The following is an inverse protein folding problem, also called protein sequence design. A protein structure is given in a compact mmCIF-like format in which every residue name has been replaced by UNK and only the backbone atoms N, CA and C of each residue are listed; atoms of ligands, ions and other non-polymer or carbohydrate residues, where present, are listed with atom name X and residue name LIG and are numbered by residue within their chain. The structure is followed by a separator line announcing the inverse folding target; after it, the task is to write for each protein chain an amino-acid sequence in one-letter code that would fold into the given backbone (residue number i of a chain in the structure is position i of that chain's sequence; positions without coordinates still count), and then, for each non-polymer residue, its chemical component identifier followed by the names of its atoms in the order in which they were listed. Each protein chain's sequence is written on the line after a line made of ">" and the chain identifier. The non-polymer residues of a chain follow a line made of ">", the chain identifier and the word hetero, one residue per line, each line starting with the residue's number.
data_IF_579791719313
#
_entry.id   IF_579791719313
#
_cell.length_a   1.000
_cell.length_b   1.000
_cell.length_c   1.000
_cell.angle_alpha   90.00
_cell.angle_beta   90.00
_cell.angle_gamma   90.00
#
_symmetry.space_group_name_H-M   'P 1'
#
loop_
_entity.id
_entity.type
_entity.pdbx_description
1 polymer ?
#
# COMPACT_ATOMS: atom_id res chain seq x y z
N UNK A 1 13.64 -9.86 1.10
CA UNK A 1 13.43 -8.18 1.26
C UNK A 1 14.38 -8.23 2.61
N UNK A 2 14.49 -9.14 4.06
CA UNK A 2 15.02 -8.77 5.33
C UNK A 2 16.28 -8.02 4.56
N UNK A 3 17.02 -9.31 3.87
CA UNK A 3 18.12 -9.10 3.27
C UNK A 3 18.90 -7.87 2.74
N UNK A 4 18.08 -7.55 2.51
CA UNK A 4 18.31 -6.47 1.28
C UNK A 4 18.13 -4.80 2.04
N UNK A 5 17.72 -5.10 3.48
CA UNK A 5 17.97 -3.95 4.11
C UNK A 5 19.41 -3.35 4.23
N UNK A 6 19.43 -1.76 4.53
CA UNK A 6 21.12 -1.66 5.19
C UNK A 6 20.83 -1.62 6.14
N UNK A 7 22.30 -1.07 7.18
CA UNK A 7 22.03 -0.99 8.30
C UNK A 7 20.94 0.41 8.99
N UNK A 8 19.99 0.06 9.96
CA UNK A 8 19.47 1.07 10.21
C UNK A 8 18.08 1.30 9.46
N UNK A 9 17.67 0.17 8.62
CA UNK A 9 16.69 -0.15 7.44
C UNK A 9 15.33 -0.50 7.93
N UNK A 10 14.29 0.17 7.82
CA UNK A 10 12.55 -0.02 7.90
C UNK A 10 11.96 -0.77 7.50
N UNK A 11 11.37 -1.82 7.25
CA UNK A 11 10.67 -2.91 6.90
C UNK A 11 9.13 -2.90 7.46
N UNK A 12 8.13 -1.94 6.68
CA UNK A 12 6.82 -1.80 6.92
C UNK A 12 5.87 -2.72 6.32
N UNK A 13 5.68 -3.48 7.15
CA UNK A 13 4.35 -4.69 6.32
C UNK A 13 2.96 -3.89 6.39
N UNK A 14 2.50 -3.87 5.21
CA UNK A 14 0.95 -3.35 4.87
C UNK A 14 0.42 -4.64 4.62
N UNK A 15 0.22 -5.65 4.28
CA UNK A 15 -0.13 -6.78 3.56
C UNK A 15 0.32 -8.21 3.88
N UNK A 16 -0.55 -9.24 4.28
CA UNK A 16 0.02 -10.38 4.03
C UNK A 16 -0.35 -11.54 3.06
N UNK A 17 -0.47 -11.01 1.85
CA UNK A 17 -0.97 -11.98 0.97
C UNK A 17 -0.54 -13.11 0.80
N UNK A 18 0.76 -13.57 1.04
CA UNK A 18 1.23 -14.66 1.24
C UNK A 18 1.18 -16.13 2.36
N UNK A 19 0.62 -14.93 3.74
CA UNK A 19 0.42 -15.66 4.60
C UNK A 19 0.83 -14.86 6.22
N UNK A 20 0.04 -14.99 7.21
CA UNK A 20 0.22 -13.55 8.19
C UNK A 20 1.23 -14.33 9.31
N UNK A 21 1.91 -15.38 8.99
CA UNK A 21 3.15 -15.96 9.77
C UNK A 21 4.54 -16.75 9.07
N UNK A 22 5.59 -16.34 9.27
CA UNK A 22 7.19 -16.10 8.78
C UNK A 22 7.71 -16.40 10.11
N UNK A 23 8.98 -16.75 9.21
CA UNK A 23 10.20 -17.49 10.24
C UNK A 23 10.78 -16.19 9.77
N UNK A 24 11.70 -15.83 10.90
CA UNK A 24 12.64 -14.84 10.79
C UNK A 24 14.04 -15.02 11.60
N UNK A 25 14.95 -14.04 10.91
CA UNK A 25 16.75 -14.23 11.55
C UNK A 25 16.81 -13.06 12.38
N UNK A 26 16.50 -13.23 13.60
CA UNK A 26 16.57 -11.92 14.50
C UNK A 26 17.69 -11.16 14.72
N UNK A 27 19.09 -12.40 14.73
CA UNK A 27 20.54 -12.02 14.53
C UNK A 27 21.06 -10.84 13.40
N UNK A 28 20.37 -11.06 12.50
CA UNK A 28 20.21 -10.00 11.72
C UNK A 28 19.68 -8.87 11.83
N UNK A 29 18.58 -8.63 12.35
CA UNK A 29 17.66 -7.40 13.33
C UNK A 29 18.56 -6.51 13.88
N UNK A 30 19.05 -7.39 14.65
CA UNK A 30 20.39 -6.62 15.85
C UNK A 30 21.47 -6.17 15.32
N UNK A 31 22.23 -6.99 14.57
CA UNK A 31 23.61 -6.87 13.79
C UNK A 31 23.08 -5.52 13.46
N UNK A 32 21.82 -5.07 12.21
CA UNK A 32 21.89 -4.28 11.44
C UNK A 32 20.74 -3.33 11.73
N UNK A 33 20.38 -3.19 13.02
CA UNK A 33 19.62 -2.43 13.42
C UNK A 33 18.33 -2.22 13.16
N UNK A 34 17.65 -2.78 12.41
CA UNK A 34 16.46 -2.95 11.49
C UNK A 34 15.41 -2.40 12.58
N UNK A 35 14.45 -2.04 11.56
CA UNK A 35 12.93 -1.65 12.28
C UNK A 35 11.98 -2.63 11.65
N UNK A 36 11.50 -3.70 12.30
CA UNK A 36 9.76 -4.13 11.89
C UNK A 36 8.66 -3.22 12.26
N UNK A 37 7.93 -2.83 11.10
CA UNK A 37 6.76 -2.03 11.92
C UNK A 37 5.79 -2.47 10.92
N UNK A 38 4.36 -2.96 10.75
CA UNK A 38 2.91 -2.57 10.47
C UNK A 38 1.98 -1.74 10.55
N UNK A 39 0.86 -1.93 9.47
CA UNK A 39 -0.06 -1.03 9.61
C UNK A 39 -1.14 -1.37 8.65
N UNK A 40 -2.05 -1.28 9.10
CA UNK A 40 -3.55 -1.39 8.44
C UNK A 40 -4.18 0.29 8.64
N UNK A 41 -5.21 0.17 7.46
CA UNK A 41 -5.84 1.39 7.54
C UNK A 41 -7.36 1.33 8.37
N UNK A 42 -7.72 0.46 7.71
CA UNK A 42 -9.34 0.21 8.11
C UNK A 42 -9.59 0.34 9.72
N UNK A 43 -8.91 -0.29 10.50
CA UNK A 43 -9.43 -0.26 11.83
C UNK A 43 -8.75 1.08 12.63
N UNK A 44 -7.74 1.91 11.91
CA UNK A 44 -7.73 3.49 12.92
C UNK A 44 -9.02 3.94 13.08
N UNK A 45 -8.61 5.25 13.97
CA UNK A 45 -9.80 5.93 14.54
C UNK A 45 -9.67 7.02 13.25
N UNK A 46 -10.85 7.82 13.69
CA UNK A 46 -11.33 9.07 12.62
C UNK A 46 -10.30 10.00 12.86
N UNK A 47 -10.08 10.39 13.93
CA UNK A 47 -8.99 11.46 14.06
C UNK A 47 -7.63 10.97 13.49
N UNK A 48 -6.97 9.99 14.04
CA UNK A 48 -5.49 9.44 13.29
C UNK A 48 -5.90 9.23 11.25
N UNK A 49 -7.27 9.42 10.82
CA UNK A 49 -7.29 9.01 9.65
C UNK A 49 -7.22 10.78 9.26
N UNK A 50 -7.99 11.48 9.54
CA UNK A 50 -7.96 13.02 9.33
C UNK A 50 -6.43 13.66 9.37
N UNK A 51 -5.65 12.79 10.40
CA UNK A 51 -4.26 13.24 10.47
C UNK A 51 -3.24 12.77 9.55
N UNK A 52 -4.01 11.77 8.81
CA UNK A 52 -3.28 11.13 7.79
C UNK A 52 -3.67 11.81 6.14
N UNK A 53 -4.76 12.39 6.28
CA UNK A 53 -5.34 12.92 4.89
C UNK A 53 -4.75 14.40 4.91
N UNK A 54 -4.37 15.17 6.26
CA UNK A 54 -3.71 16.69 6.16
C UNK A 54 -2.34 16.29 6.08
N UNK A 55 -1.99 15.52 6.10
CA UNK A 55 -0.51 15.32 6.08
C UNK A 55 -0.19 14.58 4.26
N UNK A 56 -0.72 13.84 3.95
CA UNK A 56 -1.16 13.70 2.47
C UNK A 56 -0.98 14.87 1.59
N UNK A 57 -1.85 15.65 2.03
CA UNK A 57 -2.18 16.76 1.31
C UNK A 57 -1.00 18.19 1.21
N UNK A 58 -0.57 18.03 2.54
CA UNK A 58 0.57 18.95 2.56
C UNK A 58 1.89 18.03 1.66
N UNK A 59 2.28 16.71 1.62
CA UNK A 59 3.73 16.00 1.52
C UNK A 59 3.39 15.65 0.03
N UNK A 60 2.13 14.84 0.02
CA UNK A 60 2.30 14.11 -1.39
C UNK A 60 1.33 14.90 -2.60
N UNK A 61 -0.03 15.62 -2.18
CA UNK A 61 -0.89 15.86 -2.79
C UNK A 61 -0.26 17.02 -4.30
N UNK A 62 0.76 17.75 -3.73
CA UNK A 62 1.34 18.54 -5.00
C UNK A 62 1.96 18.35 -6.29
N UNK A 63 2.37 16.37 -5.81
CA UNK A 63 2.80 15.67 -7.09
C UNK A 63 1.46 15.45 -7.86
N UNK A 64 0.40 14.66 -7.14
CA UNK A 64 -0.42 14.66 -7.67
C UNK A 64 -0.81 15.64 -8.60
N UNK A 65 -1.22 17.01 -8.15
CA UNK A 65 -2.19 18.10 -8.75
C UNK A 65 -0.92 18.98 -9.60
N UNK A 66 0.20 18.68 -9.50
CA UNK A 66 0.76 18.81 -11.14
C UNK A 66 1.30 17.72 -12.05
N UNK A 67 0.74 16.82 -11.78
CA UNK A 67 0.61 15.64 -12.39
C UNK A 67 2.34 15.07 -12.66
N UNK A 68 3.18 14.98 -11.66
CA UNK A 68 4.39 14.28 -11.20
C UNK A 68 4.22 12.78 -10.92
N UNK A 69 2.81 12.29 -10.17
CA UNK A 69 2.57 11.34 -10.39
C UNK A 69 1.28 11.12 -10.45
N UNK A 70 1.03 10.22 -11.54
CA UNK A 70 -0.03 9.54 -11.20
C UNK A 70 -0.22 7.93 -11.63
N UNK A 71 -1.04 8.06 -10.97
CA UNK A 71 -1.55 6.33 -10.85
C UNK A 71 -2.22 5.71 -12.35
N UNK A 72 -1.16 5.23 -12.70
CA UNK A 72 -1.82 3.44 -13.97
C UNK A 72 -3.14 3.33 -13.60
N UNK A 73 -4.17 3.79 -14.60
CA UNK A 73 -5.65 2.94 -14.60
C UNK A 73 -5.20 2.55 -15.90
N UNK A 74 -5.78 0.88 -15.15
CA UNK A 74 -5.66 0.05 -16.43
C UNK A 74 -6.84 0.06 -17.25
N UNK A 75 -8.00 -0.24 -16.41
CA UNK A 75 -9.56 -0.54 -16.79
C UNK A 75 -10.38 0.74 -15.59
N UNK A 76 -11.48 1.14 -16.50
CA UNK A 76 -12.36 1.84 -16.30
C UNK A 76 -14.02 1.04 -16.72
N UNK A 77 -15.06 0.98 -15.45
CA UNK A 77 -16.07 0.33 -15.58
C UNK A 77 -17.32 0.82 -15.11
N UNK A 78 -18.26 0.98 -15.24
CA UNK A 78 -19.23 1.72 -14.99
C UNK A 78 -19.77 0.86 -13.78
N UNK A 79 -20.07 1.37 -12.81
CA UNK A 79 -20.91 0.96 -11.28
C UNK A 79 -21.66 -0.13 -11.68
N UNK A 80 -22.52 -0.31 -12.77
CA UNK A 80 -23.60 -1.54 -13.34
C UNK A 80 -22.66 -2.77 -13.36
N UNK A 81 -21.52 -2.60 -14.03
CA UNK A 81 -20.87 -3.38 -14.37
C UNK A 81 -19.26 -3.92 -13.25
N UNK A 82 -19.82 -3.43 -11.91
CA UNK A 82 -19.01 -3.70 -10.94
C UNK A 82 -18.57 -5.51 -10.62
N UNK A 83 -19.38 -6.29 -11.22
CA UNK A 83 -19.45 -7.45 -11.24
C UNK A 83 -17.95 -8.02 -12.07
N UNK A 84 -18.05 -7.52 -13.51
CA UNK A 84 -17.18 -7.75 -14.29
C UNK A 84 -15.28 -7.01 -13.87
N UNK A 85 -15.51 -5.70 -13.31
CA UNK A 85 -14.15 -5.33 -13.01
C UNK A 85 -13.78 -5.72 -11.55
N UNK A 86 -14.37 -6.71 -10.59
CA UNK A 86 -14.16 -7.84 -9.61
C UNK A 86 -13.52 -9.04 -10.22
N UNK A 87 -13.81 -9.31 -11.09
CA UNK A 87 -13.51 -10.52 -11.98
C UNK A 87 -11.97 -10.01 -12.33
N UNK A 88 -11.91 -9.38 -13.33
CA UNK A 88 -10.69 -8.79 -13.50
C UNK A 88 -9.50 -8.75 -12.42
N UNK A 89 -10.21 -8.18 -11.50
CA UNK A 89 -9.31 -7.82 -10.53
C UNK A 89 -8.72 -9.32 -9.55
N UNK A 90 -10.00 -10.56 -10.05
CA UNK A 90 -9.40 -11.39 -9.09
C UNK A 90 -8.48 -12.48 -10.29
N UNK A 91 -8.56 -12.46 -11.63
CA UNK A 91 -7.91 -13.15 -12.25
C UNK A 91 -6.43 -12.51 -12.36
N UNK A 92 -6.18 -11.32 -11.59
CA UNK A 92 -4.90 -11.06 -11.55
C UNK A 92 -4.28 -10.42 -12.66
N UNK A 93 -2.59 -10.11 -12.76
CA UNK A 93 -2.33 -9.89 -14.12
C UNK A 93 -2.01 -7.88 -14.04
N UNK A 94 -3.29 -7.54 -13.33
CA UNK A 94 -3.40 -6.26 -13.25
C UNK A 94 -2.24 -5.15 -13.06
N UNK A 95 -1.95 -4.20 -14.05
CA UNK A 95 -1.28 -3.06 -13.49
C UNK A 95 -1.76 -2.00 -13.79
N UNK A 96 -1.65 -1.60 -11.71
CA UNK A 96 -2.22 -0.13 -11.76
C UNK A 96 -3.90 -0.59 -11.19
N UNK A 97 -4.68 0.43 -11.12
CA UNK A 97 -6.15 0.20 -10.76
C UNK A 97 -7.05 -0.01 -11.57
N UNK A 98 -7.73 -0.57 -11.18
CA UNK A 98 -9.62 -1.28 -11.46
C UNK A 98 -10.36 0.40 -11.12
N UNK A 99 -10.90 1.14 -11.73
CA UNK A 99 -12.38 2.11 -11.62
C UNK A 99 -13.03 2.39 -11.94
N UNK A 100 -14.22 2.45 -10.74
CA UNK A 100 -16.00 2.26 -11.59
C UNK A 100 -16.13 3.87 -11.07
N UNK A 101 -16.77 4.35 -12.06
CA UNK A 101 -17.69 5.35 -12.76
C UNK A 101 -19.18 5.35 -12.38
N UNK A 102 -19.93 6.49 -11.86
CA UNK A 102 -21.24 6.80 -11.77
C UNK A 102 -21.70 7.54 -12.56
#
# INVERSE_FOLDING_TARGET
>A
NLNTLNAGGRWVVIASLTGAKVEMDLQRIMLKRLTLTGSTLRSRPADEKARLAAAVEETAWPWVASGAVRPPVQAVFSLEQAADAHAELEAGGHIGKIVLTV
#
